data_IF_833108807607
#
_entry.id   IF_833108807607
#
_cell.length_a   1.000
_cell.length_b   1.000
_cell.length_c   1.000
_cell.angle_alpha   90.00
_cell.angle_beta   90.00
_cell.angle_gamma   90.00
#
_symmetry.space_group_name_H-M   'P 1'
#
loop_
_entity.id
_entity.type
_entity.pdbx_description
1 polymer ?
#
# COMPACT_ATOMS: atom_id res chain seq x y z
N UNK A 1 -21.94 14.64 33.25
CA UNK A 1 -21.09 13.42 33.34
C UNK A 1 -21.93 12.75 31.80
N UNK A 2 -23.06 12.52 32.03
CA UNK A 2 -23.81 11.37 31.27
C UNK A 2 -24.20 11.61 29.79
N UNK A 3 -23.41 13.43 29.42
CA UNK A 3 -23.89 13.49 27.78
C UNK A 3 -22.59 13.27 26.95
N UNK A 4 -21.60 13.10 27.36
CA UNK A 4 -20.31 12.99 26.98
C UNK A 4 -20.45 11.39 26.22
N UNK A 5 -20.99 10.37 26.79
CA UNK A 5 -21.39 9.06 26.64
C UNK A 5 -22.01 8.65 25.33
N UNK A 6 -23.47 9.20 25.91
CA UNK A 6 -24.12 9.13 24.80
C UNK A 6 -24.16 9.74 23.25
N UNK A 7 -23.42 10.96 23.05
CA UNK A 7 -22.64 11.24 21.78
C UNK A 7 -21.57 10.92 21.13
N UNK A 8 -20.45 9.61 22.14
CA UNK A 8 -19.59 9.22 21.85
C UNK A 8 -20.44 7.62 21.08
N UNK A 9 -21.28 6.81 21.53
CA UNK A 9 -21.84 6.11 21.07
C UNK A 9 -22.69 6.29 19.56
N UNK A 10 -23.32 7.46 19.33
CA UNK A 10 -24.09 7.76 18.04
C UNK A 10 -22.67 7.82 16.92
N UNK A 11 -21.49 8.19 17.38
CA UNK A 11 -20.39 8.69 16.65
C UNK A 11 -19.69 7.12 15.81
N UNK A 12 -19.82 6.53 17.01
CA UNK A 12 -19.04 5.31 16.67
C UNK A 12 -19.92 4.38 15.62
N UNK A 13 -21.32 4.26 15.86
CA UNK A 13 -22.25 3.97 15.32
C UNK A 13 -22.13 4.45 13.90
N UNK A 14 -22.23 5.68 13.78
CA UNK A 14 -22.37 6.51 12.61
C UNK A 14 -21.20 5.96 11.84
N UNK A 15 -19.73 6.09 12.55
CA UNK A 15 -18.60 5.89 11.44
C UNK A 15 -18.71 4.45 10.84
N UNK A 16 -19.33 3.63 11.57
CA UNK A 16 -19.58 2.42 11.51
C UNK A 16 -20.71 2.05 10.62
N UNK A 17 -21.48 3.00 10.34
CA UNK A 17 -22.54 2.60 8.89
C UNK A 17 -21.91 2.95 7.80
N UNK A 18 -20.92 4.72 7.94
CA UNK A 18 -20.56 4.90 6.70
C UNK A 18 -19.63 4.12 5.85
N UNK A 19 -18.73 3.56 6.95
CA UNK A 19 -18.04 2.47 6.59
C UNK A 19 -18.54 1.10 5.73
N UNK A 20 -19.63 0.79 6.31
CA UNK A 20 -20.36 -0.26 5.39
C UNK A 20 -20.87 0.44 3.85
N UNK A 21 -21.70 1.23 3.93
CA UNK A 21 -22.02 1.99 2.77
C UNK A 21 -21.03 2.47 1.68
N UNK A 22 -19.50 2.63 2.52
CA UNK A 22 -18.25 2.63 1.65
C UNK A 22 -17.79 1.66 1.08
N UNK A 23 -18.18 0.22 1.60
CA UNK A 23 -17.48 -1.40 1.20
C UNK A 23 -18.15 -1.14 0.11
N UNK A 24 -16.66 -2.17 -0.94
CA UNK A 24 -16.72 -1.90 -2.51
C UNK A 24 -16.37 -4.01 -2.25
N UNK A 25 -17.14 -3.96 -3.32
CA UNK A 25 -17.00 -6.06 -3.49
C UNK A 25 -16.88 -5.46 -5.14
N UNK A 26 -15.81 -5.69 -6.02
CA UNK A 26 -15.57 -5.83 -7.52
C UNK A 26 -14.53 -6.52 -8.03
N UNK A 27 -14.33 -6.86 -9.05
CA UNK A 27 -12.92 -7.24 -9.35
C UNK A 27 -12.78 -6.26 -10.45
N UNK A 28 -11.42 -6.10 -10.36
CA UNK A 28 -10.54 -5.15 -10.53
C UNK A 28 -10.36 -5.48 -12.13
N UNK A 29 -10.29 -6.89 -12.42
CA UNK A 29 -10.04 -7.16 -13.82
C UNK A 29 -11.45 -7.75 -14.39
N UNK A 30 -12.44 -6.84 -15.21
CA UNK A 30 -13.60 -7.04 -15.78
C UNK A 30 -13.54 -7.35 -17.23
N UNK A 31 -14.08 -8.30 -17.60
CA UNK A 31 -14.03 -9.22 -18.87
C UNK A 31 -15.22 -10.30 -19.11
N UNK A 32 -15.08 -10.87 -20.17
CA UNK A 32 -15.87 -11.68 -20.28
C UNK A 32 -15.66 -13.11 -19.28
N UNK A 33 -14.79 -13.52 -18.71
CA UNK A 33 -14.07 -14.35 -17.80
C UNK A 33 -14.28 -13.98 -16.51
N UNK A 34 -15.18 -12.98 -15.86
CA UNK A 34 -15.11 -12.62 -15.27
C UNK A 34 -16.51 -13.37 -14.14
N UNK A 35 -15.96 -13.77 -13.39
CA UNK A 35 -17.01 -14.51 -12.33
C UNK A 35 -17.77 -13.77 -11.30
N UNK A 36 -18.96 -13.99 -10.87
CA UNK A 36 -19.90 -12.97 -9.89
C UNK A 36 -19.24 -13.29 -8.49
N UNK A 37 -18.77 -14.25 -8.44
CA UNK A 37 -17.93 -14.15 -6.70
C UNK A 37 -16.71 -13.62 -6.41
N UNK A 38 -16.97 -12.43 -5.88
CA UNK A 38 -15.94 -11.71 -5.28
C UNK A 38 -15.21 -12.33 -4.09
N UNK A 39 -14.55 -12.69 -3.78
CA UNK A 39 -13.73 -12.94 -2.52
C UNK A 39 -12.86 -12.51 -1.74
N UNK A 40 -12.56 -12.40 -0.75
CA UNK A 40 -10.99 -11.79 -0.05
C UNK A 40 -9.78 -12.55 -0.66
N UNK A 41 -9.03 -11.34 -1.70
CA UNK A 41 -8.01 -11.50 -2.83
C UNK A 41 -6.78 -11.16 -1.79
N UNK A 42 -5.67 -11.92 -1.82
CA UNK A 42 -4.43 -11.71 -0.23
C UNK A 42 -3.77 -10.28 -2.37
N UNK A 43 -3.75 -9.48 -1.15
CA UNK A 43 -2.37 -8.57 -2.03
C UNK A 43 -1.00 -8.78 -1.71
N UNK A 44 -0.91 -9.67 -0.93
CA UNK A 44 0.60 -10.19 -0.98
C UNK A 44 -0.02 -11.75 -0.48
N UNK A 45 0.87 -12.72 -1.34
CA UNK A 45 1.16 -14.39 -1.43
C UNK A 45 0.27 -14.99 0.21
N UNK A 46 -0.68 -15.65 0.17
CA UNK A 46 -0.67 -16.61 1.71
C UNK A 46 0.11 -17.46 1.23
N UNK A 47 0.31 -18.00 0.74
CA UNK A 47 1.02 -19.65 1.12
C UNK A 47 2.18 -19.75 0.36
N UNK A 48 2.64 -18.34 0.27
CA UNK A 48 4.09 -18.68 -0.34
C UNK A 48 4.78 -17.67 0.77
N UNK A 49 4.43 -15.88 0.33
CA UNK A 49 4.65 -15.03 1.16
C UNK A 49 4.56 -14.78 2.56
N UNK A 50 3.42 -14.71 3.19
CA UNK A 50 2.88 -14.85 4.31
C UNK A 50 2.98 -15.88 5.04
N UNK A 51 3.25 -17.32 4.20
CA UNK A 51 3.03 -18.48 5.29
C UNK A 51 4.57 -18.10 5.50
N UNK A 52 5.63 -17.63 4.88
CA UNK A 52 7.63 -17.74 5.30
C UNK A 52 7.05 -17.28 6.09
N UNK A 53 7.26 -15.97 6.26
CA UNK A 53 7.40 -14.39 7.16
C UNK A 53 6.40 -14.80 8.84
N UNK A 54 5.50 -15.73 8.75
CA UNK A 54 4.31 -15.57 10.03
C UNK A 54 5.12 -16.49 11.07
N UNK A 55 4.40 -15.98 12.24
CA UNK A 55 4.83 -17.06 12.96
C UNK A 55 3.37 -17.61 14.33
N UNK A 56 3.36 -18.57 14.51
CA UNK A 56 2.19 -19.30 14.60
C UNK A 56 0.76 -18.89 14.24
N UNK A 57 1.19 -19.03 12.65
CA UNK A 57 -0.09 -18.08 11.28
C UNK A 57 -0.42 -16.65 11.39
N UNK A 58 0.60 -16.16 11.94
CA UNK A 58 0.93 -14.59 12.73
C UNK A 58 1.61 -14.03 11.26
N UNK A 59 0.97 -12.82 11.21
CA UNK A 59 2.21 -11.50 11.07
C UNK A 59 1.65 -10.41 11.50
N UNK A 60 2.64 -9.00 11.37
CA UNK A 60 2.27 -7.86 11.82
C UNK A 60 1.89 -7.42 10.73
N UNK A 61 0.35 -6.79 10.96
CA UNK A 61 -0.46 -5.70 9.83
C UNK A 61 -0.41 -4.25 10.54
N UNK A 62 -0.77 -2.89 9.69
CA UNK A 62 -0.99 -2.35 10.12
C UNK A 62 -2.72 -1.93 10.60
N UNK A 63 -2.92 -2.06 11.76
CA UNK A 63 -4.71 -1.58 12.16
C UNK A 63 -4.30 -0.67 13.23
N UNK A 64 -5.89 -0.62 12.93
CA UNK A 64 -6.42 1.03 13.79
C UNK A 64 -6.76 0.23 15.52
N UNK A 65 -5.91 0.28 16.91
CA UNK A 65 -6.94 0.25 17.86
C UNK A 65 -6.97 0.96 19.05
N UNK A 66 -8.38 1.72 19.85
CA UNK A 66 -8.43 1.55 20.50
C UNK A 66 -7.32 1.55 21.21
N UNK A 67 -6.95 2.92 21.93
CA UNK A 67 -6.72 3.28 23.54
C UNK A 67 -7.61 3.73 24.82
N UNK A 68 -7.99 2.42 25.20
CA UNK A 68 -8.97 2.28 26.60
C UNK A 68 -8.75 3.54 27.29
N UNK A 69 -8.05 4.25 27.92
CA UNK A 69 -7.38 4.65 28.80
C UNK A 69 -7.24 6.10 28.30
N UNK A 70 -7.14 6.58 27.18
CA UNK A 70 -6.81 8.22 26.64
C UNK A 70 -7.86 8.36 25.73
N UNK A 71 -8.81 7.82 25.29
CA UNK A 71 -9.42 7.67 23.75
C UNK A 71 -8.27 8.15 22.15
N UNK A 72 -7.05 8.32 22.61
CA UNK A 72 -6.38 8.01 21.38
C UNK A 72 -6.39 6.77 19.84
N UNK A 73 -6.30 6.95 18.88
CA UNK A 73 -6.38 6.19 17.93
C UNK A 73 -5.19 5.93 17.53
N UNK A 74 -4.74 4.41 18.35
CA UNK A 74 -3.57 3.98 17.49
C UNK A 74 -3.30 3.36 16.46
N UNK A 75 -2.71 4.08 15.26
CA UNK A 75 -2.17 3.42 14.73
C UNK A 75 -0.74 2.56 14.76
N UNK A 76 -0.79 1.07 14.74
CA UNK A 76 0.08 -0.24 15.32
C UNK A 76 0.15 -1.04 14.21
N UNK A 77 1.52 -1.59 14.21
CA UNK A 77 1.26 -2.71 13.39
C UNK A 77 0.80 -4.07 14.51
N UNK A 78 -0.21 -4.74 14.39
CA UNK A 78 -0.99 -5.51 15.33
C UNK A 78 -0.90 -7.00 14.71
N UNK A 79 -0.84 -8.45 15.52
CA UNK A 79 -1.02 -9.81 15.50
C UNK A 79 -2.06 -9.63 14.34
N UNK A 80 -1.62 -10.33 13.13
CA UNK A 80 -3.21 -10.42 12.15
C UNK A 80 -3.03 -11.88 11.68
N UNK A 81 -3.89 -12.88 11.93
CA UNK A 81 -4.10 -14.48 10.99
C UNK A 81 -3.73 -14.11 9.55
N UNK A 82 -2.54 -15.21 9.55
CA UNK A 82 -2.41 -15.20 7.62
C UNK A 82 -3.51 -15.04 6.40
N UNK A 83 -4.12 -15.58 7.10
CA UNK A 83 -5.56 -15.63 5.88
C UNK A 83 -6.12 -14.69 6.10
N UNK A 84 -6.11 -13.62 7.08
CA UNK A 84 -7.12 -12.39 6.99
C UNK A 84 -5.96 -11.23 6.62
N UNK A 85 -4.80 -10.91 6.68
CA UNK A 85 -3.59 -10.44 6.52
C UNK A 85 -3.78 -9.61 4.94
N UNK A 86 -3.94 -8.20 4.58
CA UNK A 86 -3.95 -8.33 3.34
C UNK A 86 -4.89 -8.48 2.49
N UNK A 87 -6.27 -9.02 3.10
CA UNK A 87 -7.11 -9.14 2.30
C UNK A 87 -7.67 -7.72 1.62
N UNK A 88 -8.45 -8.21 0.59
CA UNK A 88 -10.00 -7.45 0.19
C UNK A 88 -10.57 -7.81 -1.09
N UNK A 89 -11.27 -7.11 -1.82
CA UNK A 89 -12.46 -7.61 -2.23
C UNK A 89 -12.52 -7.12 -3.71
N UNK A 90 -11.27 -6.97 -4.28
CA UNK A 90 -11.21 -6.30 -5.57
C UNK A 90 -10.67 -7.25 -6.37
N UNK A 91 -10.87 -9.00 -6.24
CA UNK A 91 -10.72 -10.01 -7.39
C UNK A 91 -12.03 -10.85 -7.66
N UNK A 92 -12.54 -11.44 -7.93
CA UNK A 92 -13.40 -12.47 -8.55
C UNK A 92 -12.24 -14.03 -8.22
N UNK A 93 -13.06 -15.02 -7.91
CA UNK A 93 -11.96 -16.15 -7.39
C UNK A 93 -11.49 -16.69 -9.04
N UNK A 94 -12.01 -16.55 -10.27
CA UNK A 94 -11.34 -17.41 -11.18
C UNK A 94 -10.36 -16.05 -11.42
N UNK A 95 -10.15 -14.65 -11.36
CA UNK A 95 -9.04 -14.24 -11.83
C UNK A 95 -8.29 -14.29 -10.65
N UNK A 96 -8.71 -14.30 -9.41
CA UNK A 96 -7.67 -14.28 -8.02
C UNK A 96 -6.42 -15.70 -8.52
N UNK A 97 -6.88 -16.54 -9.04
CA UNK A 97 -6.36 -18.02 -8.98
C UNK A 97 -5.64 -18.00 -10.27
N UNK A 98 -5.99 -17.48 -11.66
CA UNK A 98 -5.57 -17.63 -12.78
C UNK A 98 -4.66 -16.56 -13.05
N UNK A 99 -5.03 -15.30 -12.86
CA UNK A 99 -3.86 -14.60 -13.79
C UNK A 99 -2.42 -14.58 -12.85
N UNK A 100 -2.47 -14.53 -11.31
CA UNK A 100 -1.46 -14.37 -10.40
C UNK A 100 -1.08 -15.79 -10.67
N UNK A 101 -1.11 -16.83 -11.20
CA UNK A 101 -0.75 -18.26 -10.76
C UNK A 101 0.61 -18.12 -11.19
N UNK A 102 1.41 -17.50 -12.12
CA UNK A 102 2.97 -17.62 -12.30
C UNK A 102 3.81 -16.61 -11.02
N UNK A 103 3.20 -15.88 -9.90
CA UNK A 103 3.63 -15.60 -8.84
C UNK A 103 3.74 -16.71 -8.03
N UNK A 104 2.16 -17.08 -7.72
CA UNK A 104 2.02 -17.86 -6.96
C UNK A 104 2.24 -19.16 -6.72
N UNK A 105 2.74 -19.84 -7.97
CA UNK A 105 3.15 -20.99 -8.38
C UNK A 105 4.32 -21.50 -8.23
N UNK A 106 5.02 -20.11 -8.88
CA UNK A 106 7.11 -20.30 -9.35
C UNK A 106 7.47 -18.82 -8.52
N UNK A 107 9.26 -19.54 -8.31
CA UNK A 107 9.88 -18.49 -7.60
C UNK A 107 10.22 -17.53 -8.78
N UNK A 108 10.47 -16.09 -7.71
CA UNK A 108 10.54 -15.28 -8.82
C UNK A 108 12.06 -15.23 -9.52
N UNK A 109 12.75 -14.98 -10.64
CA UNK A 109 14.09 -14.65 -11.06
C UNK A 109 13.86 -13.49 -11.62
N UNK A 110 15.52 -13.08 -11.97
CA UNK A 110 15.87 -12.29 -12.05
C UNK A 110 15.46 -11.57 -13.59
N UNK A 111 14.82 -10.32 -14.00
CA UNK A 111 14.47 -10.15 -15.63
C UNK A 111 12.82 -10.74 -15.93
N UNK A 112 12.26 -11.72 -15.18
CA UNK A 112 10.99 -12.29 -15.50
C UNK A 112 9.92 -10.71 -15.40
N UNK A 113 9.89 -10.33 -16.66
CA UNK A 113 8.80 -8.92 -17.33
C UNK A 113 7.24 -9.35 -16.63
N UNK A 114 6.55 -10.54 -16.80
CA UNK A 114 5.23 -11.24 -16.42
C UNK A 114 5.04 -10.89 -15.33
N UNK A 115 5.77 -11.65 -14.55
CA UNK A 115 6.22 -11.82 -12.28
C UNK A 115 6.38 -10.70 -11.92
N UNK A 116 7.15 -9.72 -12.88
CA UNK A 116 7.26 -7.81 -12.36
C UNK A 116 6.18 -7.29 -12.34
N UNK A 117 5.42 -7.45 -13.68
CA UNK A 117 4.27 -6.54 -14.30
C UNK A 117 2.74 -7.43 -13.22
N UNK A 118 2.95 -8.33 -12.78
CA UNK A 118 1.83 -9.03 -12.25
C UNK A 118 2.06 -8.76 -10.49
N UNK A 119 2.94 -8.22 -9.94
CA UNK A 119 3.35 -7.78 -8.88
C UNK A 119 3.05 -6.47 -8.72
N UNK A 120 3.42 -5.78 -9.48
CA UNK A 120 2.68 -4.41 -9.91
C UNK A 120 1.16 -4.56 -10.40
N UNK A 121 0.51 -5.25 -10.67
CA UNK A 121 -0.81 -5.17 -11.00
C UNK A 121 -1.51 -5.48 -10.08
N UNK A 122 -1.05 -6.56 -9.20
CA UNK A 122 -1.91 -6.66 -7.85
C UNK A 122 -1.44 -5.63 -6.58
N UNK A 123 -0.52 -4.62 -6.64
CA UNK A 123 -0.29 -3.63 -6.41
C UNK A 123 -1.55 -2.36 -6.64
N UNK A 124 -1.35 -2.38 -7.93
CA UNK A 124 -2.18 -1.22 -8.52
C UNK A 124 -3.64 -1.47 -8.15
N UNK A 125 -4.14 -2.82 -8.07
CA UNK A 125 -5.41 -3.34 -7.95
C UNK A 125 -5.97 -2.93 -6.21
N UNK A 126 -4.78 -3.04 -5.41
CA UNK A 126 -5.12 -3.20 -4.19
C UNK A 126 -5.13 -1.23 -3.47
N UNK A 127 -4.84 -0.43 -4.23
CA UNK A 127 -4.15 0.40 -4.25
C UNK A 127 -5.78 1.52 -4.96
N UNK A 128 -6.33 0.88 -5.80
CA UNK A 128 -7.49 1.47 -6.95
C UNK A 128 -8.58 1.10 -5.62
N UNK A 129 -9.15 -0.28 -5.38
CA UNK A 129 -9.30 -0.75 -4.33
C UNK A 129 -9.65 0.15 -3.06
N UNK A 130 -8.60 0.38 -2.81
CA UNK A 130 -8.58 1.64 -1.27
C UNK A 130 -8.54 2.73 -1.67
N UNK A 131 -8.22 3.70 -2.62
CA UNK A 131 -8.49 4.86 -2.80
C UNK A 131 -10.42 5.05 -3.81
N UNK A 132 -10.55 3.99 -4.23
CA UNK A 132 -12.72 3.86 -4.58
C UNK A 132 -13.32 4.24 -3.06
N UNK A 133 -13.12 2.75 -2.29
CA UNK A 133 -13.20 2.72 -0.76
C UNK A 133 -13.03 4.26 0.47
N UNK A 134 -12.16 5.30 0.01
CA UNK A 134 -12.25 6.53 0.34
C UNK A 134 -13.00 7.02 -0.17
N UNK A 135 -13.11 7.59 -1.48
CA UNK A 135 -14.41 8.05 -2.21
C UNK A 135 -15.38 7.92 -1.72
N UNK A 136 -15.88 6.96 -1.59
CA UNK A 136 -17.27 6.32 -1.41
C UNK A 136 -17.12 6.92 0.20
N UNK A 137 -16.28 6.46 1.27
CA UNK A 137 -16.68 6.91 2.56
C UNK A 137 -16.54 8.62 2.61
N UNK A 138 -15.90 9.28 1.51
CA UNK A 138 -16.11 10.82 2.02
C UNK A 138 -17.11 11.28 1.48
N UNK A 139 -17.51 10.99 0.16
CA UNK A 139 -19.18 10.97 -0.28
C UNK A 139 -20.04 10.47 0.29
N UNK A 140 -20.07 9.55 1.34
CA UNK A 140 -21.15 8.69 1.97
C UNK A 140 -21.31 10.03 3.76
N UNK A 141 -20.09 10.52 4.01
CA UNK A 141 -19.82 11.48 5.04
C UNK A 141 -20.37 12.79 4.95
N UNK A 142 -20.35 13.13 3.57
CA UNK A 142 -20.48 14.37 3.12
C UNK A 142 -22.11 15.06 3.12
N UNK A 143 -22.61 13.39 2.15
CA UNK A 143 -24.20 13.65 2.23
C UNK A 143 -24.61 13.67 3.57
N UNK A 144 -24.07 13.48 4.57
CA UNK A 144 -25.02 13.22 5.81
C UNK A 144 -24.20 14.69 7.04
N UNK A 145 -23.60 15.33 6.56
CA UNK A 145 -23.04 16.40 7.46
C UNK A 145 -23.91 17.69 7.13
N UNK A 146 -24.01 18.32 8.02
CA UNK A 146 -24.71 19.79 7.30
C UNK A 146 -24.14 20.89 6.83
N UNK A 147 -24.87 21.77 5.86
CA UNK A 147 -23.89 22.25 4.93
C UNK A 147 -22.65 23.29 4.97
N UNK A 148 -22.25 23.87 6.06
CA UNK A 148 -21.76 24.65 6.37
C UNK A 148 -20.19 23.39 6.71
N UNK A 149 -20.12 22.56 7.20
CA UNK A 149 -19.27 21.08 7.10
C UNK A 149 -19.06 20.75 5.50
N UNK A 150 -19.98 21.05 4.96
CA UNK A 150 -19.81 20.19 3.70
C UNK A 150 -18.46 21.15 2.84
N UNK A 151 -18.79 22.74 2.92
CA UNK A 151 -18.13 23.73 2.19
C UNK A 151 -16.74 23.02 2.32
N UNK A 152 -16.11 22.85 3.54
CA UNK A 152 -14.92 22.57 4.12
C UNK A 152 -14.14 21.34 3.66
N UNK A 153 -15.29 20.20 2.86
CA UNK A 153 -14.73 18.83 2.27
C UNK A 153 -14.70 18.85 0.86
N UNK A 154 -15.39 19.96 0.63
CA UNK A 154 -15.35 19.98 -1.23
C UNK A 154 -14.26 19.84 -1.72
N UNK A 155 -12.85 20.69 -1.87
CA UNK A 155 -11.37 19.86 -2.02
C UNK A 155 -10.94 19.03 -1.48
N UNK A 156 -11.09 18.44 -0.69
CA UNK A 156 -10.84 17.29 -0.09
C UNK A 156 -11.55 16.05 -0.98
N UNK A 157 -12.78 16.02 -1.04
CA UNK A 157 -13.70 15.48 -2.22
C UNK A 157 -13.23 15.19 -2.93
N UNK A 158 -12.82 16.35 -4.56
CA UNK A 158 -12.38 16.33 -5.50
C UNK A 158 -11.13 15.78 -5.62
N UNK A 159 -9.86 16.21 -4.49
CA UNK A 159 -8.96 15.70 -5.04
C UNK A 159 -8.40 14.18 -4.88
N UNK A 160 -9.54 13.50 -3.84
CA UNK A 160 -9.71 11.83 -3.67
C UNK A 160 -10.47 11.58 -5.31
N UNK A 161 -11.40 11.89 -5.88
CA UNK A 161 -12.24 11.88 -6.64
C UNK A 161 -11.44 11.90 -8.45
N UNK A 162 -10.27 13.00 -8.01
CA UNK A 162 -9.38 13.25 -9.19
C UNK A 162 -7.87 12.03 -9.34
N UNK A 163 -7.54 11.75 -8.19
CA UNK A 163 -6.77 10.73 -8.18
C UNK A 163 -7.46 9.26 -8.32
N UNK A 164 -8.64 9.14 -8.28
CA UNK A 164 -9.36 7.88 -8.24
C UNK A 164 -9.86 7.57 -9.81
N UNK A 165 -9.77 8.66 -10.72
CA UNK A 165 -10.30 9.10 -12.26
C UNK A 165 -8.84 8.76 -12.62
N UNK A 166 -7.73 8.99 -12.42
CA UNK A 166 -6.30 8.45 -12.60
C UNK A 166 -5.97 6.84 -12.28
N UNK A 167 -6.36 6.42 -11.64
CA UNK A 167 -6.11 5.10 -11.23
C UNK A 167 -6.70 3.72 -12.06
N UNK A 168 -8.26 4.78 -12.61
CA UNK A 168 -9.49 4.28 -13.76
C UNK A 168 -8.37 4.08 -15.09
N UNK A 169 -7.78 5.02 -15.38
CA UNK A 169 -6.92 5.00 -16.37
C UNK A 169 -6.04 4.20 -16.40
N UNK A 170 -4.61 4.10 -15.41
CA UNK A 170 -4.07 2.78 -15.22
C UNK A 170 -4.59 1.82 -14.90
N UNK A 171 -5.50 1.41 -14.52
CA UNK A 171 -6.39 0.31 -14.57
C UNK A 171 -6.53 -0.16 -15.91
N UNK A 172 -7.13 0.46 -16.36
CA UNK A 172 -7.38 0.17 -18.41
C UNK A 172 -6.17 -0.15 -18.69
N UNK A 173 -5.21 0.83 -18.64
CA UNK A 173 -4.08 0.43 -19.49
C UNK A 173 -3.50 -0.87 -19.20
N UNK A 174 -3.35 -1.37 -17.48
CA UNK A 174 -2.41 -2.28 -17.43
C UNK A 174 -3.54 -3.44 -17.55
N UNK A 175 -5.20 -3.71 -17.93
CA UNK A 175 -5.92 -4.21 -18.48
C UNK A 175 -5.96 -4.88 -20.03
N UNK A 176 -5.49 -3.85 -20.39
CA UNK A 176 -5.40 -4.38 -21.73
C UNK A 176 -3.74 -4.34 -22.01
N UNK A 177 -2.57 -3.91 -21.46
CA UNK A 177 -1.19 -4.64 -21.50
C UNK A 177 -1.53 -6.06 -21.16
N UNK A 178 -2.12 -6.38 -20.26
CA UNK A 178 -2.15 -8.34 -19.56
C UNK A 178 -3.27 -9.20 -20.84
N UNK A 179 -3.94 -8.43 -21.53
CA UNK A 179 -5.06 -9.13 -22.56
C UNK A 179 -3.67 -8.99 -23.91
N UNK A 180 -2.83 -8.39 -24.01
CA UNK A 180 -2.10 -8.23 -24.78
C UNK A 180 -0.97 -8.87 -24.72
N UNK A 181 -0.29 -9.79 -23.76
CA UNK A 181 0.61 -10.50 -22.97
C UNK A 181 1.93 -9.08 -23.24
N UNK A 182 1.49 -7.49 -23.16
CA UNK A 182 2.26 -6.41 -23.21
C UNK A 182 3.11 -6.08 -22.01
N UNK A 183 3.89 -7.25 -21.39
CA UNK A 183 4.20 -6.47 -19.78
C UNK A 183 5.69 -5.32 -19.78
N UNK A 184 6.35 -5.09 -21.07
CA UNK A 184 6.92 -4.00 -21.13
C UNK A 184 6.79 -2.46 -21.11
N UNK A 185 5.44 -2.58 -20.73
CA UNK A 185 4.53 -1.06 -20.19
C UNK A 185 4.99 -0.66 -18.82
N UNK A 186 5.78 -1.20 -17.92
CA UNK A 186 6.45 -1.44 -16.82
C UNK A 186 7.85 -0.92 -17.14
N UNK A 187 8.72 -0.35 -16.52
CA UNK A 187 10.06 -0.47 -15.94
C UNK A 187 10.00 -0.81 -14.57
N UNK A 188 11.62 -1.66 -14.02
CA UNK A 188 11.78 -2.00 -12.69
C UNK A 188 12.83 -2.38 -12.52
N UNK A 189 13.25 -1.47 -11.25
CA UNK A 189 14.98 -1.64 -10.63
C UNK A 189 14.40 -3.01 -10.16
N UNK A 190 15.61 -3.62 -10.31
CA UNK A 190 15.58 -4.90 -8.68
C UNK A 190 16.92 -4.72 -7.59
N UNK A 191 16.83 -4.46 -6.97
CA UNK A 191 17.84 -4.65 -5.71
C UNK A 191 17.66 -5.85 -4.45
N UNK A 192 18.70 -6.27 -3.87
CA UNK A 192 18.77 -7.84 -3.38
C UNK A 192 20.08 -7.25 -2.36
N UNK A 193 19.20 -7.94 -1.32
CA UNK A 193 19.89 -8.28 0.16
C UNK A 193 19.81 -9.74 -0.09
N UNK A 194 21.73 -9.90 0.72
CA UNK A 194 22.07 -11.23 0.63
C UNK A 194 21.38 -12.27 2.17
N UNK A 195 20.05 -11.83 2.69
CA UNK A 195 19.78 -12.24 3.59
C UNK A 195 18.14 -12.26 4.04
N UNK A 196 17.46 -12.98 4.43
CA UNK A 196 16.11 -12.79 4.46
C UNK A 196 15.31 -12.21 6.18
N UNK A 197 14.70 -10.90 5.58
CA UNK A 197 14.53 -9.84 6.82
C UNK A 197 13.05 -10.12 6.95
N UNK A 198 12.39 -11.21 6.75
CA UNK A 198 10.96 -11.26 6.62
C UNK A 198 9.98 -10.01 6.68
N UNK A 199 10.46 -9.22 6.06
CA UNK A 199 9.42 -8.16 5.52
C UNK A 199 8.92 -8.51 4.27
N UNK A 200 7.39 -8.36 4.17
CA UNK A 200 6.75 -8.19 2.56
C UNK A 200 5.87 -7.23 2.26
N UNK A 201 5.71 -6.39 1.25
CA UNK A 201 5.22 -5.63 0.92
C UNK A 201 4.62 -5.46 -1.35
N UNK A 202 3.63 -4.95 -0.86
CA UNK A 202 3.33 -5.03 -2.23
C UNK A 202 2.19 -3.50 -2.26
N UNK A 203 2.68 -2.61 -2.80
CA UNK A 203 2.51 -1.36 -2.15
C UNK A 203 2.73 -0.25 -3.77
N UNK A 204 1.31 0.93 -4.27
CA UNK A 204 1.55 1.94 -4.99
C UNK A 204 1.54 2.93 -4.42
N UNK A 205 2.10 3.75 -4.82
CA UNK A 205 2.05 5.21 -3.80
C UNK A 205 2.94 6.09 -4.88
N UNK A 206 2.65 7.56 -4.70
CA UNK A 206 3.40 9.16 -5.34
C UNK A 206 3.97 9.82 -4.29
N UNK A 207 5.42 9.74 -4.72
CA UNK A 207 6.38 11.13 -3.88
C UNK A 207 6.31 12.40 -4.55
N UNK A 208 6.36 13.52 -3.59
CA UNK A 208 6.95 14.68 -4.52
C UNK A 208 7.83 14.97 -4.69
N UNK A 209 9.12 15.03 -4.31
CA UNK A 209 10.55 14.94 -4.07
C UNK A 209 10.65 13.22 -3.88
N UNK A 210 12.50 13.35 -4.69
CA UNK A 210 13.40 12.30 -4.81
C UNK A 210 14.37 13.00 -2.89
N UNK A 211 15.33 11.92 -3.02
CA UNK A 211 16.24 12.08 -1.87
C UNK A 211 17.00 13.41 -1.76
N UNK A 212 16.97 14.02 -3.18
CA UNK A 212 17.95 15.17 -3.50
C UNK A 212 16.68 16.51 -3.47
N UNK A 213 15.77 16.03 -2.97
CA UNK A 213 14.63 17.10 -3.05
C UNK A 213 13.97 17.78 -4.61
N UNK A 214 14.51 17.08 -5.42
CA UNK A 214 14.02 17.25 -6.72
C UNK A 214 12.43 16.79 -7.14
N UNK A 215 12.04 17.59 -8.05
CA UNK A 215 10.40 17.25 -7.84
C UNK A 215 10.07 16.00 -8.66
N UNK A 216 9.50 14.89 -8.00
CA UNK A 216 8.75 14.40 -9.04
C UNK A 216 7.31 14.31 -9.22
N UNK A 217 6.50 14.97 -8.54
CA UNK A 217 5.09 14.82 -8.36
C UNK A 217 4.81 16.56 -7.95
N UNK A 218 3.70 17.12 -8.36
CA UNK A 218 3.17 18.37 -8.10
C UNK A 218 1.92 17.71 -7.18
N UNK A 219 1.80 18.08 -5.73
CA UNK A 219 0.94 17.58 -5.01
C UNK A 219 -0.23 18.91 -4.72
N UNK A 220 0.22 19.60 -5.02
CA UNK A 220 -0.83 21.17 -5.15
C UNK A 220 -1.45 21.26 -6.45
N UNK A 221 -0.99 20.61 -8.15
CA UNK A 221 -1.90 20.16 -8.97
C UNK A 221 -2.20 18.55 -9.35
N UNK A 222 -2.90 18.28 -8.67
CA UNK A 222 -3.46 16.62 -9.01
C UNK A 222 -4.04 16.25 -10.46
N UNK A 223 -4.18 17.56 -11.10
CA UNK A 223 -4.57 17.22 -12.14
C UNK A 223 -3.87 16.58 -13.21
N UNK A 224 -2.43 17.01 -12.86
CA UNK A 224 -1.20 16.35 -13.80
C UNK A 224 -1.04 14.80 -13.66
N UNK A 225 -0.64 13.89 -14.81
CA UNK A 225 -0.44 12.59 -14.88
C UNK A 225 0.21 12.32 -13.50
N UNK A 226 -0.19 11.65 -12.47
CA UNK A 226 0.77 11.28 -11.21
C UNK A 226 1.71 10.03 -11.24
N UNK A 227 2.78 9.98 -11.01
CA UNK A 227 3.76 9.14 -11.27
C UNK A 227 3.83 8.64 -10.05
N UNK A 228 2.97 7.13 -10.28
CA UNK A 228 3.42 6.18 -9.22
C UNK A 228 4.54 5.59 -9.32
N UNK A 229 5.04 5.21 -8.00
CA UNK A 229 5.93 3.75 -7.59
C UNK A 229 5.17 3.45 -7.09
N UNK A 230 5.64 1.89 -7.69
CA UNK A 230 5.40 0.34 -7.15
C UNK A 230 6.75 0.06 -6.45
N UNK A 231 6.30 -0.35 -5.34
CA UNK A 231 7.18 -1.24 -4.30
C UNK A 231 6.89 -2.57 -4.06
N UNK A 232 7.79 -3.96 -4.28
CA UNK A 232 7.34 -5.29 -3.82
C UNK A 232 8.52 -5.63 -3.10
N UNK A 233 8.47 -6.06 -1.74
CA UNK A 233 9.59 -6.48 -1.34
C UNK A 233 8.80 -8.06 -0.72
N UNK A 234 10.02 -9.20 -1.05
CA UNK A 234 9.65 -10.37 -0.45
C UNK A 234 10.66 -11.05 0.04
N UNK A 235 10.76 -12.43 0.86
CA UNK A 235 12.10 -13.03 1.12
C UNK A 235 11.54 -14.20 0.28
N UNK A 236 12.78 -14.63 -0.40
CA UNK A 236 12.72 -15.65 -1.52
C UNK A 236 14.52 -16.74 -1.30
N UNK A 237 14.52 -17.86 -1.34
CA UNK A 237 15.78 -18.29 -1.21
C UNK A 237 17.40 -17.71 -0.19
N UNK A 238 16.90 -17.57 0.52
CA UNK A 238 17.88 -16.55 1.45
C UNK A 238 18.18 -15.08 1.34
N UNK A 239 17.85 -14.71 0.49
CA UNK A 239 17.39 -13.22 -0.15
C UNK A 239 16.06 -12.50 -0.08
N UNK A 240 16.38 -11.14 0.31
CA UNK A 240 15.21 -10.22 0.41
C UNK A 240 15.51 -9.76 -1.05
N UNK A 241 14.13 -9.58 -1.86
CA UNK A 241 13.93 -8.89 -2.59
C UNK A 241 13.28 -7.87 -2.65
N UNK A 242 13.57 -6.55 -3.54
CA UNK A 242 13.12 -5.29 -3.20
C UNK A 242 13.01 -4.73 -5.18
N UNK A 243 11.73 -4.96 -4.88
CA UNK A 243 11.09 -4.50 -6.55
C UNK A 243 11.36 -2.92 -6.62
N UNK A 244 11.56 -2.41 -7.45
CA UNK A 244 10.89 -0.88 -7.83
C UNK A 244 10.53 -0.60 -9.35
N UNK A 245 9.59 -0.75 -9.10
CA UNK A 245 8.91 -0.29 -10.52
C UNK A 245 7.75 0.82 -10.83
N UNK A 246 7.37 1.71 -11.92
CA UNK A 246 6.88 2.15 -12.61
C UNK A 246 6.43 2.27 -14.35
N UNK A 247 5.94 3.10 -14.23
CA UNK A 247 5.16 3.06 -16.03
C UNK A 247 6.26 3.29 -16.52
N UNK A 248 6.53 2.75 -17.74
CA UNK A 248 7.73 3.10 -18.38
C UNK A 248 7.98 4.68 -19.24
N UNK A 249 6.71 4.94 -19.32
CA UNK A 249 6.61 6.03 -19.13
C UNK A 249 6.75 7.61 -18.28
N UNK A 250 6.69 6.88 -17.06
CA UNK A 250 7.56 7.47 -16.16
C UNK A 250 8.73 7.20 -15.59
N UNK A 251 9.51 6.48 -16.33
CA UNK A 251 11.08 6.01 -16.04
C UNK A 251 11.74 7.22 -16.06
N UNK A 252 11.26 8.46 -16.62
CA UNK A 252 12.63 9.53 -16.66
C UNK A 252 12.28 10.45 -15.26
N UNK A 253 11.18 10.15 -14.80
CA UNK A 253 10.51 10.72 -13.17
C UNK A 253 11.54 10.06 -12.03
N UNK A 254 11.21 8.76 -12.34
CA UNK A 254 10.85 7.60 -11.17
C UNK A 254 12.90 6.88 -10.77
N UNK A 255 13.40 6.65 -12.57
CA UNK A 255 14.71 5.86 -12.10
C UNK A 255 15.87 6.60 -11.71
N UNK A 256 15.88 7.87 -11.51
CA UNK A 256 16.97 8.63 -10.95
C UNK A 256 16.48 8.37 -9.03
N UNK A 257 15.30 8.77 -8.62
CA UNK A 257 15.07 7.99 -7.77
C UNK A 257 15.62 6.65 -7.42
N UNK A 258 15.27 5.72 -7.90
CA UNK A 258 15.90 4.14 -8.04
C UNK A 258 17.53 4.18 -7.81
N UNK A 259 17.79 5.24 -8.51
CA UNK A 259 18.99 5.16 -8.55
C UNK A 259 19.95 5.30 -7.22
N UNK A 260 19.58 6.61 -7.20
CA UNK A 260 20.03 7.21 -5.89
C UNK A 260 19.98 6.69 -4.27
N UNK A 261 18.98 5.42 -4.34
CA UNK A 261 19.06 4.92 -3.42
C UNK A 261 20.08 3.36 -3.99
N UNK A 262 19.97 2.92 -5.38
CA UNK A 262 20.81 1.94 -5.25
C UNK A 262 22.22 2.52 -5.34
N UNK A 263 22.97 3.35 -4.99
CA UNK A 263 24.08 3.87 -5.12
C UNK A 263 24.20 4.20 -3.48
N UNK A 264 23.38 3.61 -2.52
CA UNK A 264 24.42 3.97 -1.12
C UNK A 264 24.64 2.62 -0.67
N UNK A 265 25.51 3.07 0.47
CA UNK A 265 26.29 1.85 1.11
C UNK A 265 24.14 0.60 1.38
N UNK A 266 25.18 -0.53 1.62
CA UNK A 266 23.95 -1.49 2.31
C UNK A 266 22.92 -0.80 3.65
N UNK A 267 23.83 -0.56 5.06
CA UNK A 267 22.42 0.26 5.52
C UNK A 267 22.38 1.19 5.16
N UNK A 268 22.53 1.94 4.35
CA UNK A 268 22.09 3.46 4.05
C UNK A 268 20.68 2.69 3.15
N UNK A 269 20.69 1.83 2.38
CA UNK A 269 19.74 1.63 1.44
C UNK A 269 18.60 1.23 2.60
N UNK A 270 18.63 0.15 3.83
CA UNK A 270 18.07 -0.44 4.44
C UNK A 270 17.23 0.93 5.49
N UNK A 271 17.79 1.94 5.35
CA UNK A 271 17.43 2.82 6.23
C UNK A 271 16.33 3.65 5.26
N UNK A 272 16.69 3.83 4.09
CA UNK A 272 15.96 4.82 2.96
C UNK A 272 14.65 3.57 2.74
N UNK A 273 14.69 2.51 2.54
CA UNK A 273 13.56 1.60 2.78
C UNK A 273 12.52 1.54 3.80
N UNK A 274 13.50 1.69 4.77
CA UNK A 274 12.58 1.80 6.42
C UNK A 274 11.63 3.52 6.29
N UNK A 275 12.46 4.07 5.86
CA UNK A 275 11.84 5.39 6.17
C UNK A 275 10.75 5.26 4.59
N UNK A 276 10.59 5.13 3.27
CA UNK A 276 9.66 4.79 2.47
C UNK A 276 8.98 3.47 2.70
N UNK A 277 8.90 2.97 3.56
CA UNK A 277 7.88 1.80 4.02
C UNK A 277 7.41 2.54 5.13
N UNK A 278 7.84 3.09 6.44
CA UNK A 278 7.23 3.94 7.20
C UNK A 278 6.28 5.08 6.87
N UNK A 279 6.35 5.77 5.71
CA UNK A 279 5.82 7.09 5.01
C UNK A 279 4.74 7.02 4.07
N UNK A 280 5.04 5.56 3.46
CA UNK A 280 4.19 5.91 2.00
C UNK A 280 3.08 4.57 2.22
N UNK A 281 3.15 3.05 2.88
CA UNK A 281 2.73 1.55 2.22
C UNK A 281 2.85 1.29 3.83
N UNK A 282 0.93 1.47 3.51
CA UNK A 282 0.22 1.04 5.00
C UNK A 282 -0.23 -0.18 4.11
N UNK A 283 -0.17 -0.98 3.24
CA UNK A 283 -0.39 -2.64 3.13
C UNK A 283 0.97 -3.68 2.81
N UNK A 284 1.63 -3.94 3.68
CA UNK A 284 3.17 -4.01 4.58
C UNK A 284 2.48 -5.41 5.65
N UNK A 285 3.23 -6.12 5.49
CA UNK A 285 3.67 -7.21 6.51
C UNK A 285 4.74 -8.05 7.36
N UNK A 286 5.18 -8.03 8.70
CA UNK A 286 6.51 -7.79 9.21
C UNK A 286 6.21 -9.27 9.89
N UNK A 287 7.18 -10.35 9.59
CA UNK A 287 7.20 -11.46 10.87
C UNK A 287 7.01 -10.65 11.97
N UNK A 288 6.38 -11.66 13.23
CA UNK A 288 6.55 -10.86 14.63
C UNK A 288 7.98 -11.09 14.99
N UNK A 289 8.19 -12.17 15.17
CA UNK A 289 10.42 -12.31 15.02
C UNK A 289 11.18 -10.99 14.71
N UNK A 290 11.22 -11.06 13.86
CA UNK A 290 11.62 -10.09 13.71
C UNK A 290 11.40 -8.80 13.98
N UNK A 291 10.15 -8.23 13.94
CA UNK A 291 9.87 -7.20 14.66
C UNK A 291 10.31 -7.17 15.50
N UNK A 292 9.94 -8.12 16.49
CA UNK A 292 11.21 -7.91 18.03
C UNK A 292 12.45 -7.85 18.11
N UNK A 293 12.80 -8.25 17.20
CA UNK A 293 14.19 -8.20 17.32
C UNK A 293 14.85 -6.34 16.87
N UNK A 294 13.98 -5.65 16.61
CA UNK A 294 14.43 -4.24 16.32
C UNK A 294 14.24 -3.78 17.77
N UNK A 295 15.33 -2.54 17.48
CA UNK A 295 15.16 -1.91 19.17
C UNK A 295 13.76 -1.01 19.27
N UNK A 296 13.39 -0.92 20.52
CA UNK A 296 12.32 -0.31 20.92
C UNK A 296 12.03 1.16 20.26
N UNK A 297 13.45 1.68 20.64
CA UNK A 297 13.08 3.05 20.04
C UNK A 297 12.80 3.43 18.43
N UNK A 298 14.02 2.47 17.47
CA UNK A 298 13.58 2.19 16.15
C UNK A 298 11.83 1.64 16.07
N UNK A 299 11.50 0.87 16.72
CA UNK A 299 10.06 0.68 16.60
C UNK A 299 9.30 1.77 16.66
N UNK A 300 9.07 2.25 17.82
CA UNK A 300 8.48 3.75 18.37
C UNK A 300 8.53 4.67 17.24
N UNK A 301 9.81 4.91 16.91
CA UNK A 301 10.46 5.74 15.50
C UNK A 301 9.45 5.35 14.18
N UNK A 302 9.67 4.26 14.24
CA UNK A 302 8.31 4.23 13.15
C UNK A 302 7.32 4.27 13.27
N UNK A 303 6.48 4.29 14.06
CA UNK A 303 5.08 3.88 14.77
C UNK A 303 4.82 5.47 14.39
N UNK A 304 5.56 6.61 15.29
CA UNK A 304 5.82 8.28 15.21
C UNK A 304 5.75 8.80 13.77
N UNK A 305 6.59 7.77 13.03
CA UNK A 305 7.09 8.29 11.22
C UNK A 305 5.30 8.34 10.37
N UNK A 306 5.10 6.92 10.73
CA UNK A 306 3.80 6.33 9.77
C UNK A 306 2.54 7.28 10.71
N UNK A 307 2.13 7.50 11.56
CA UNK A 307 1.05 7.96 12.18
C UNK A 307 1.35 9.93 12.17
N UNK A 308 2.30 10.57 11.76
CA UNK A 308 2.83 11.87 11.51
C UNK A 308 2.18 12.04 10.57
N UNK A 309 2.08 10.77 9.19
CA UNK A 309 1.69 10.94 7.63
C UNK A 309 0.28 10.88 8.02
N UNK A 310 -0.09 10.03 8.32
CA UNK A 310 -2.13 10.23 8.37
C UNK A 310 -2.74 11.39 9.04
N UNK A 311 -1.88 11.65 9.92
CA UNK A 311 -2.13 13.19 10.72
C UNK A 311 -1.94 14.45 9.93
N UNK A 312 -1.17 14.06 9.30
CA UNK A 312 -0.02 15.83 9.00
C UNK A 312 0.52 15.43 7.56
N UNK A 313 -0.05 16.50 6.89
CA UNK A 313 0.60 16.58 4.88
C UNK A 313 1.91 16.66 5.24
N UNK A 314 2.57 15.79 4.47
CA UNK A 314 3.85 16.33 3.50
C UNK A 314 5.13 16.18 4.39
N UNK A 315 5.42 14.75 5.26
CA UNK A 315 6.43 14.46 4.98
C UNK A 315 7.37 13.88 4.34
N UNK A 316 8.52 14.33 4.24
CA UNK A 316 9.43 14.28 2.11
C UNK A 316 10.57 13.49 3.08
N UNK A 317 11.23 12.87 2.19
CA UNK A 317 12.19 11.94 1.57
C UNK A 317 13.27 13.00 2.38
N UNK A 318 13.30 13.84 2.03
CA UNK A 318 14.57 14.55 2.91
C UNK A 318 15.26 14.70 3.93
N UNK A 319 14.15 14.16 4.72
CA UNK A 319 14.76 14.17 6.16
C UNK A 319 14.57 12.76 7.07
N UNK A 320 15.52 11.78 6.47
CA UNK A 320 15.27 10.20 7.02
C UNK A 320 15.52 10.58 8.29
N UNK A 321 14.56 9.96 9.26
CA UNK A 321 14.59 9.17 10.29
C UNK A 321 15.86 7.61 10.55
N UNK A 322 16.40 7.62 12.03
CA UNK A 322 17.26 6.72 11.97
C UNK A 322 16.64 4.97 11.55
N UNK A 323 15.46 4.47 11.00
CA UNK A 323 14.91 3.62 11.48
C UNK A 323 15.50 2.49 9.98
N UNK A 324 15.56 1.22 10.59
CA UNK A 324 15.74 0.43 10.06
C UNK A 324 15.35 -1.00 10.67
N UNK A 325 14.19 -1.60 9.80
CA UNK A 325 13.22 -2.37 9.87
C UNK A 325 14.18 -3.68 9.39
N UNK A 326 15.05 -3.70 8.40
CA UNK A 326 16.27 -4.79 8.13
C UNK A 326 17.35 -5.25 8.89
N UNK A 327 16.83 -5.92 10.19
CA UNK A 327 17.27 -6.56 10.83
C UNK A 327 17.78 -8.04 11.20
#
# INVERSE_FOLDING_TARGET
>A
MNNIKSRKGDATQWLGEIKKQAYVKECFHKDSNCSSKIIFAHSIQNNRILKKISHNGEVLCFSVTEDNDNNDIKLLLSRTGRKKATTFTGFCGDHDCKLFLPIESHDYYDGNEEQQFLFVYRALAKEYHAKKMAVKLVDSAISQLPQDRKAFLGNFQRNQKVTLYQLEQDKQLFNSALEEDNFDIIYTRIMKFYHEYHIAVSSAFTLEKDLNGKDINNFSDLETDMKYLYITIFPQNGKTYVLLSCLRKHKKYLSPLMNQIQEKSVNKRKIILSNILAINVENMAISPIKWEQIPDNQRSAFHKLFRDTVMVEGKSMTQLSNINLFV
#
